data_IF_234535612531
#
_entry.id   IF_234535612531
#
_cell.length_a   1.000
_cell.length_b   1.000
_cell.length_c   1.000
_cell.angle_alpha   90.00
_cell.angle_beta   90.00
_cell.angle_gamma   90.00
#
_symmetry.space_group_name_H-M   'P 1'
#
loop_
_entity.id
_entity.type
_entity.pdbx_description
1 polymer ?
#
# COMPACT_ATOMS: atom_id res chain seq x y z
N UNK A 1 -23.29 2.91 -14.33
CA UNK A 1 -21.77 2.97 -14.11
C UNK A 1 -21.55 2.02 -13.37
N UNK A 2 -20.41 1.72 -13.15
CA UNK A 2 -20.31 0.45 -12.03
C UNK A 2 -18.98 1.06 -10.88
N UNK A 3 -19.61 0.40 -9.83
CA UNK A 3 -18.03 1.19 -8.46
C UNK A 3 -17.34 0.78 -8.75
N UNK A 4 -16.43 -0.26 -9.18
CA UNK A 4 -15.34 -0.24 -9.94
C UNK A 4 -14.47 0.50 -11.08
N UNK A 5 -15.69 1.19 -11.83
CA UNK A 5 -14.84 2.38 -13.02
C UNK A 5 -14.12 3.66 -11.48
N UNK A 6 -14.98 3.60 -10.72
CA UNK A 6 -14.82 4.76 -9.56
C UNK A 6 -13.88 4.84 -8.66
N UNK A 7 -13.66 3.37 -8.37
CA UNK A 7 -12.92 3.38 -7.78
C UNK A 7 -11.12 3.09 -8.41
N UNK A 8 -11.27 3.28 -9.50
CA UNK A 8 -10.10 3.35 -10.64
C UNK A 8 -9.55 4.51 -10.91
N UNK A 9 -10.89 5.60 -11.01
CA UNK A 9 -10.19 6.68 -10.71
C UNK A 9 -9.68 7.36 -9.75
N UNK A 10 -9.49 7.21 -8.46
CA UNK A 10 -9.29 7.83 -7.50
C UNK A 10 -8.20 7.11 -6.68
N UNK A 11 -7.90 5.63 -7.48
CA UNK A 11 -7.06 4.90 -6.77
C UNK A 11 -5.28 5.32 -7.62
N UNK A 12 -4.11 5.99 -6.82
CA UNK A 12 -2.95 5.81 -6.91
C UNK A 12 -1.66 4.97 -6.36
N UNK A 13 -1.20 4.65 -7.18
CA UNK A 13 0.06 3.51 -7.12
C UNK A 13 1.59 4.16 -6.61
N UNK A 14 2.28 3.45 -5.36
CA UNK A 14 3.18 4.45 -4.71
C UNK A 14 4.40 3.38 -4.25
N UNK A 15 5.13 3.61 -4.78
CA UNK A 15 6.22 2.89 -3.80
C UNK A 15 6.92 3.39 -2.56
N UNK A 16 7.49 2.83 -1.82
CA UNK A 16 8.24 3.35 -0.78
C UNK A 16 9.60 2.83 -0.42
N UNK A 17 10.58 2.98 -0.21
CA UNK A 17 12.05 2.26 -0.14
C UNK A 17 12.67 2.72 1.25
N UNK A 18 12.91 1.42 1.58
CA UNK A 18 13.81 1.34 3.29
C UNK A 18 14.83 0.94 2.89
N UNK A 19 15.90 1.90 3.44
CA UNK A 19 17.22 1.65 3.47
C UNK A 19 18.02 0.34 3.93
N UNK A 20 17.37 -0.41 5.35
CA UNK A 20 17.31 -1.71 5.83
C UNK A 20 16.27 -1.38 6.30
N UNK A 21 15.22 -3.11 6.89
CA UNK A 21 14.88 -3.31 7.71
C UNK A 21 14.61 -4.82 8.45
N UNK A 22 14.82 -4.70 9.50
CA UNK A 22 15.09 -5.63 10.48
C UNK A 22 14.40 -6.66 11.04
N UNK A 23 14.29 -7.63 10.27
CA UNK A 23 13.10 -9.24 10.71
C UNK A 23 12.98 -9.76 11.96
N UNK A 24 12.06 -10.22 12.22
CA UNK A 24 11.63 -10.42 13.49
C UNK A 24 12.44 -11.70 14.31
N UNK A 25 13.53 -12.53 13.22
CA UNK A 25 14.51 -13.10 13.34
C UNK A 25 15.74 -12.86 13.49
N UNK A 26 15.90 -11.45 13.20
CA UNK A 26 17.11 -10.51 13.35
C UNK A 26 18.14 -10.49 12.52
N UNK A 27 17.75 -10.66 11.15
CA UNK A 27 18.45 -10.53 9.77
C UNK A 27 18.07 -9.57 9.46
N UNK A 28 19.11 -8.54 8.27
CA UNK A 28 18.77 -7.89 8.10
C UNK A 28 18.49 -7.80 6.39
N UNK A 29 17.09 -7.03 5.95
CA UNK A 29 17.21 -7.43 4.48
C UNK A 29 17.10 -5.58 3.81
N UNK A 30 18.16 -5.49 3.55
CA UNK A 30 18.82 -4.10 2.68
C UNK A 30 18.19 -4.11 1.53
N UNK A 31 17.63 -2.69 1.57
CA UNK A 31 16.89 -2.37 0.33
C UNK A 31 15.75 -2.47 -0.39
N UNK A 32 15.15 -2.57 0.58
CA UNK A 32 13.00 -3.09 0.44
C UNK A 32 12.75 -2.24 -0.01
N UNK A 33 12.23 -2.50 -0.80
CA UNK A 33 10.91 -1.17 -1.95
C UNK A 33 9.26 -2.12 -2.03
N UNK A 34 8.82 -1.26 -1.16
CA UNK A 34 7.35 -1.94 -0.86
C UNK A 34 6.44 -1.07 -2.06
N UNK A 35 5.55 -1.47 -2.79
CA UNK A 35 4.68 -1.26 -3.97
C UNK A 35 3.33 -1.11 -2.67
N UNK A 36 2.55 0.09 -2.83
CA UNK A 36 0.75 -0.05 -2.17
C UNK A 36 0.10 0.95 -3.21
N UNK A 37 -1.29 0.88 -3.19
CA UNK A 37 -2.02 1.28 -4.07
C UNK A 37 -3.23 2.08 -2.57
N UNK A 38 -2.89 3.65 -3.25
CA UNK A 38 -3.68 4.48 -2.00
C UNK A 38 -5.07 4.94 -2.93
N UNK A 39 -6.63 4.43 -2.12
CA UNK A 39 -7.69 5.51 -2.53
C UNK A 39 -8.17 5.89 -1.54
N UNK A 40 -8.66 7.25 -2.17
CA UNK A 40 -9.25 8.77 -2.03
C UNK A 40 -8.19 9.38 -1.36
N UNK A 41 -8.20 10.48 -0.66
CA UNK A 41 -7.32 11.53 -0.42
C UNK A 41 -7.39 11.71 1.09
N UNK A 42 -5.93 11.87 1.34
CA UNK A 42 -5.36 12.43 2.49
C UNK A 42 -5.53 13.45 2.87
N UNK A 43 -6.53 13.69 4.26
CA UNK A 43 -6.63 15.10 5.09
C UNK A 43 -5.08 15.66 5.46
N UNK A 44 -4.73 16.33 5.83
CA UNK A 44 -4.15 17.03 6.71
C UNK A 44 -4.25 17.41 8.04
N UNK A 45 -3.76 16.36 8.91
CA UNK A 45 -4.20 16.18 10.44
C UNK A 45 -4.72 14.89 10.39
N UNK A 46 -4.22 13.73 10.90
CA UNK A 46 -4.79 12.68 11.74
C UNK A 46 -6.18 11.99 10.80
N UNK A 47 -6.58 11.93 9.57
CA UNK A 47 -7.10 11.02 9.11
C UNK A 47 -7.10 9.44 9.09
N UNK A 48 -8.26 8.85 9.58
CA UNK A 48 -8.18 7.19 9.60
C UNK A 48 -7.76 6.98 8.51
N UNK A 49 -6.74 6.18 8.92
CA UNK A 49 -6.04 5.08 7.70
C UNK A 49 -6.42 3.54 7.92
N UNK A 50 -6.94 3.18 6.96
CA UNK A 50 -7.14 1.40 7.49
C UNK A 50 -6.03 0.55 6.46
N UNK A 51 -5.45 -0.08 6.32
CA UNK A 51 -4.58 -0.91 5.64
C UNK A 51 -5.36 -2.24 5.52
N UNK A 52 -4.96 -2.50 4.37
CA UNK A 52 -5.61 -3.59 3.78
C UNK A 52 -4.17 -4.30 2.93
N UNK A 53 -4.40 -5.67 3.95
CA UNK A 53 -3.06 -6.89 3.66
C UNK A 53 -3.48 -7.57 2.27
N UNK A 54 -3.07 -8.13 1.27
CA UNK A 54 -3.57 -9.33 0.52
C UNK A 54 -3.56 -10.41 0.61
N UNK A 55 -4.16 -11.62 0.20
CA UNK A 55 -3.80 -12.46 0.30
C UNK A 55 -2.29 -13.44 -0.76
N UNK A 56 -2.04 -14.31 -0.20
CA UNK A 56 -0.90 -15.20 -0.43
C UNK A 56 -0.56 -14.70 -1.81
N UNK A 57 -1.46 -14.91 -3.35
CA UNK A 57 -1.10 -14.41 -4.14
C UNK A 57 -1.59 -13.46 -5.00
N UNK A 58 -2.30 -12.89 -4.30
CA UNK A 58 -2.98 -11.37 -4.79
C UNK A 58 -1.62 -10.07 -4.54
N UNK A 59 -1.92 -9.10 -4.63
CA UNK A 59 -1.18 -7.77 -4.64
C UNK A 59 -1.47 -6.79 -4.24
N UNK A 60 -0.72 -5.30 -4.50
CA UNK A 60 -1.48 -4.35 -3.31
C UNK A 60 -2.55 -3.58 -4.53
N UNK A 61 -3.25 -4.38 -5.67
CA UNK A 61 -4.48 -4.00 -6.34
C UNK A 61 -5.86 -4.79 -5.92
N UNK A 62 -6.66 -3.81 -5.01
CA UNK A 62 -7.88 -4.29 -4.79
C UNK A 62 -8.54 -4.03 -5.80
N UNK A 63 -8.54 -4.95 -7.02
CA UNK A 63 -9.86 -5.21 -7.70
C UNK A 63 -10.90 -6.09 -7.70
#
# INVERSE_FOLDING_TARGET
>A
MSCYEMAKSISTKKSYRFAAITTEDGQELADVTIAYETFGTFRDHKTPAILLCHALTGDAHAG
#
